data_IF_105136293229
#
_entry.id   IF_105136293229
#
_cell.length_a   1.000
_cell.length_b   1.000
_cell.length_c   1.000
_cell.angle_alpha   90.00
_cell.angle_beta   90.00
_cell.angle_gamma   90.00
#
_symmetry.space_group_name_H-M   'P 1'
#
loop_
_entity.id
_entity.type
_entity.pdbx_description
1 polymer ?
#
# COMPACT_ATOMS: atom_id res chain seq x y z
N UNK A 1 2.50 2.39 -18.25
CA UNK A 1 1.91 2.52 -19.58
C UNK A 1 2.90 2.13 -20.02
N UNK A 2 2.46 0.55 -21.13
CA UNK A 2 3.16 0.08 -22.61
C UNK A 2 2.18 0.01 -23.75
N UNK A 3 2.91 0.31 -24.97
CA UNK A 3 2.52 -0.05 -26.15
C UNK A 3 3.37 -0.42 -26.83
N UNK A 4 2.56 -1.65 -27.47
CA UNK A 4 3.28 -2.17 -29.09
C UNK A 4 2.40 -2.00 -30.32
N UNK A 5 3.24 -2.43 -31.10
CA UNK A 5 2.32 -2.09 -32.84
C UNK A 5 3.66 -3.33 -33.74
N UNK A 6 3.37 -3.38 -34.82
CA UNK A 6 4.03 -4.31 -35.68
C UNK A 6 5.23 -3.64 -36.10
N UNK A 7 5.87 -5.32 -36.63
CA UNK A 7 7.24 -5.05 -37.11
C UNK A 7 7.76 -4.08 -38.07
N UNK A 8 6.33 -3.78 -38.90
CA UNK A 8 6.32 -2.90 -40.46
C UNK A 8 6.00 -0.90 -39.64
N UNK A 9 5.46 -1.32 -38.48
CA UNK A 9 5.15 0.17 -37.70
C UNK A 9 3.62 0.58 -38.19
N UNK A 10 3.30 1.93 -38.11
CA UNK A 10 1.48 2.16 -38.33
C UNK A 10 1.43 2.70 -39.06
N UNK A 11 0.90 2.27 -40.36
CA UNK A 11 0.92 2.86 -41.77
C UNK A 11 -0.85 2.82 -42.11
N UNK A 12 -1.42 3.95 -42.16
CA UNK A 12 -2.85 4.16 -42.46
C UNK A 12 -3.63 4.54 -41.70
N UNK A 13 -5.00 4.26 -41.43
CA UNK A 13 -6.15 4.19 -40.59
C UNK A 13 -5.66 3.23 -39.19
N UNK A 14 -5.38 3.47 -38.32
CA UNK A 14 -5.33 2.68 -36.97
C UNK A 14 -6.06 2.85 -36.04
N UNK A 15 -6.45 2.09 -34.51
CA UNK A 15 -7.34 2.33 -33.78
C UNK A 15 -5.90 2.19 -32.65
N UNK A 16 -6.38 2.54 -31.42
CA UNK A 16 -5.68 1.94 -29.87
C UNK A 16 -6.61 1.22 -29.31
N UNK A 17 -6.17 -0.33 -28.99
CA UNK A 17 -6.44 -1.27 -28.06
C UNK A 17 -5.99 -1.03 -27.03
N UNK A 18 -6.89 -0.28 -25.99
CA UNK A 18 -6.95 -0.30 -24.66
C UNK A 18 -7.51 -1.28 -24.02
N UNK A 19 -6.37 -1.77 -22.81
CA UNK A 19 -6.38 -2.82 -22.02
C UNK A 19 -6.44 -2.02 -20.78
N UNK A 20 -7.15 -1.97 -19.58
CA UNK A 20 -6.91 -0.97 -18.79
C UNK A 20 -6.73 -1.89 -17.01
N UNK A 21 -6.31 -1.79 -16.20
CA UNK A 21 -6.70 -2.50 -14.62
C UNK A 21 -5.88 -1.59 -13.81
N UNK A 22 -6.29 -1.99 -12.32
CA UNK A 22 -6.03 -1.13 -11.21
C UNK A 22 -4.92 -2.27 -10.80
N UNK A 23 -3.89 -1.70 -9.99
CA UNK A 23 -2.38 -2.12 -9.08
C UNK A 23 -2.99 -1.64 -7.49
N UNK A 24 -3.68 -0.87 -6.90
CA UNK A 24 -3.61 -0.60 -5.45
C UNK A 24 -4.62 -1.10 -5.09
N UNK A 25 -4.42 -0.89 -3.42
CA UNK A 25 -5.16 -1.59 -2.66
C UNK A 25 -6.07 -1.35 -1.46
N UNK A 26 -6.73 -1.54 -0.54
CA UNK A 26 -6.70 -1.08 0.27
C UNK A 26 -5.87 -1.40 1.56
N UNK A 27 -5.88 -0.21 2.23
CA UNK A 27 -4.63 -0.10 3.34
C UNK A 27 -4.82 1.45 4.01
N UNK A 28 -4.33 2.06 4.98
CA UNK A 28 -3.89 2.88 6.06
C UNK A 28 -2.37 3.71 5.21
N UNK A 29 -2.87 5.03 4.81
CA UNK A 29 -1.91 5.75 4.58
C UNK A 29 -1.09 6.65 5.56
N UNK A 30 0.33 7.19 5.71
CA UNK A 30 0.66 7.98 6.94
C UNK A 30 0.59 9.07 6.60
N UNK A 31 -0.11 9.85 7.14
CA UNK A 31 -0.14 11.59 7.12
C UNK A 31 1.01 12.07 7.57
N UNK A 32 0.80 13.80 6.72
CA UNK A 32 1.81 14.52 6.60
C UNK A 32 2.61 14.68 8.18
N UNK A 33 1.84 14.74 8.90
CA UNK A 33 2.37 14.35 10.65
C UNK A 33 1.78 12.91 10.88
N UNK A 34 3.53 12.42 11.29
CA UNK A 34 2.94 11.00 11.42
C UNK A 34 2.61 10.30 12.51
N UNK A 35 2.88 10.47 13.64
CA UNK A 35 3.18 10.71 14.89
C UNK A 35 2.03 11.00 15.63
N UNK A 36 1.85 10.42 17.00
CA UNK A 36 0.31 10.52 18.10
C UNK A 36 1.12 9.91 19.12
N UNK A 37 0.97 10.86 20.50
CA UNK A 37 1.35 10.24 21.36
C UNK A 37 0.13 8.89 21.69
N UNK A 38 0.69 7.63 22.35
CA UNK A 38 -0.32 6.88 23.09
C UNK A 38 -0.37 6.80 24.76
N UNK A 39 -1.39 5.96 24.77
CA UNK A 39 -1.23 5.93 26.69
C UNK A 39 -0.07 5.47 27.03
N UNK A 40 0.39 6.06 28.42
CA UNK A 40 1.89 5.77 28.60
C UNK A 40 2.45 6.34 27.80
N UNK A 41 3.71 6.05 27.83
CA UNK A 41 4.94 5.94 26.75
C UNK A 41 4.69 5.80 25.47
N UNK A 42 4.11 5.39 24.64
CA UNK A 42 3.67 4.76 23.70
C UNK A 42 3.23 5.58 22.52
N UNK A 43 3.94 5.06 21.29
CA UNK A 43 4.29 5.94 20.19
C UNK A 43 3.29 5.22 19.05
N UNK A 44 2.30 6.30 18.17
CA UNK A 44 1.47 5.51 17.10
C UNK A 44 1.91 6.58 16.30
N UNK A 45 1.22 5.62 14.55
CA UNK A 45 1.37 6.32 13.62
C UNK A 45 0.24 7.13 13.70
N UNK A 46 -0.07 7.81 12.94
CA UNK A 46 -0.99 8.67 12.05
C UNK A 46 -1.28 8.78 11.36
N UNK A 47 -2.74 7.64 10.81
CA UNK A 47 -3.23 7.43 9.72
C UNK A 47 -4.08 7.57 9.01
N UNK A 48 -4.72 7.42 7.94
CA UNK A 48 -5.80 7.67 7.30
C UNK A 48 -6.27 6.28 6.34
N UNK A 49 -7.45 6.45 6.67
CA UNK A 49 -7.62 5.16 5.60
C UNK A 49 -7.68 5.36 4.05
N UNK A 50 -6.94 4.39 3.25
CA UNK A 50 -7.10 4.48 1.50
C UNK A 50 -7.97 3.45 1.06
N UNK A 51 -9.07 4.15 0.45
CA UNK A 51 -9.85 3.10 -0.32
C UNK A 51 -11.24 2.57 0.95
N UNK A 52 -11.79 1.57 0.41
CA UNK A 52 -12.63 0.51 0.80
C UNK A 52 -11.98 -0.83 1.75
N UNK A 53 -12.41 -0.72 2.99
CA UNK A 53 -11.98 -2.26 3.73
C UNK A 53 -12.78 -2.47 4.69
N UNK A 54 -12.88 -3.42 4.84
CA UNK A 54 -13.16 -4.56 6.55
C UNK A 54 -11.79 -4.05 7.76
N UNK A 55 -12.36 -2.99 8.07
CA UNK A 55 -11.52 -2.58 9.01
C UNK A 55 -11.35 -3.74 10.03
N UNK A 56 -12.01 -4.53 10.55
CA UNK A 56 -12.10 -5.18 12.05
C UNK A 56 -10.67 -6.93 11.75
N UNK A 57 -10.78 -7.02 10.34
CA UNK A 57 -9.55 -7.64 9.45
C UNK A 57 -8.26 -7.07 10.08
N UNK A 58 -8.10 -6.05 10.17
CA UNK A 58 -6.37 -5.27 10.44
C UNK A 58 -5.72 -5.42 11.90
N UNK A 59 -6.40 -5.49 12.71
CA UNK A 59 -5.99 -5.94 14.08
C UNK A 59 -5.36 -7.60 14.32
N UNK A 60 -4.60 -6.95 15.30
CA UNK A 60 -3.74 -7.72 15.92
C UNK A 60 -2.56 -8.91 14.69
N UNK A 61 -2.33 -8.11 13.47
CA UNK A 61 -1.47 -8.18 12.48
C UNK A 61 -0.44 -7.20 12.50
N UNK A 62 1.16 -7.89 12.66
CA UNK A 62 2.16 -7.34 12.01
C UNK A 62 2.00 -6.57 10.82
N UNK A 63 2.44 -5.31 10.61
CA UNK A 63 2.45 -4.26 9.88
C UNK A 63 3.74 -4.22 9.49
N UNK A 64 4.27 -3.88 8.17
CA UNK A 64 5.38 -3.03 7.79
C UNK A 64 4.27 -2.07 6.52
N UNK A 65 5.73 -1.56 6.54
CA UNK A 65 5.94 0.25 5.73
C UNK A 65 6.47 0.19 4.33
N UNK A 66 5.80 0.58 3.66
CA UNK A 66 5.93 0.99 2.25
C UNK A 66 6.13 1.91 1.27
N UNK A 67 6.26 2.38 0.29
CA UNK A 67 5.86 3.32 -0.58
C UNK A 67 7.01 4.80 -0.90
N UNK A 68 6.22 5.60 -0.86
CA UNK A 68 7.76 6.50 -2.13
C UNK A 68 7.89 7.65 -1.07
N UNK A 69 9.46 7.79 -1.04
CA UNK A 69 10.50 9.22 -0.07
C UNK A 69 10.59 10.21 -1.28
N UNK A 70 10.11 11.36 -1.00
CA UNK A 70 11.03 12.14 -2.05
C UNK A 70 12.34 12.65 -1.03
N UNK A 71 13.64 12.63 -1.30
CA UNK A 71 14.51 13.55 -1.21
C UNK A 71 15.33 13.86 -1.41
N UNK A 72 15.84 15.28 -0.89
CA UNK A 72 17.01 16.29 -2.15
C UNK A 72 18.40 15.52 -1.57
N UNK A 73 18.45 15.42 -2.59
CA UNK A 73 20.08 15.10 -3.46
C UNK A 73 20.78 16.19 -4.05
N UNK A 74 21.11 17.31 -3.22
CA UNK A 74 22.08 18.65 -3.64
C UNK A 74 20.51 19.60 -4.20
N UNK A 75 20.84 19.91 -5.91
CA UNK A 75 19.67 20.58 -6.87
C UNK A 75 18.56 19.09 -6.76
N UNK A 76 18.49 18.76 -6.73
CA UNK A 76 17.68 18.03 -7.41
C UNK A 76 16.90 16.90 -6.20
N UNK A 77 15.30 17.00 -6.42
CA UNK A 77 14.62 16.20 -6.15
C UNK A 77 14.32 14.72 -6.80
N UNK A 78 14.83 13.64 -5.47
CA UNK A 78 14.99 12.01 -6.49
C UNK A 78 13.41 11.46 -5.53
N UNK A 79 12.88 10.51 -6.18
CA UNK A 79 12.14 9.74 -5.52
C UNK A 79 11.98 7.89 -5.44
N UNK A 80 12.50 8.07 -4.04
CA UNK A 80 13.06 7.13 -3.50
C UNK A 80 12.07 5.59 -3.06
N UNK A 81 11.75 4.84 -3.06
CA UNK A 81 11.15 3.31 -2.78
C UNK A 81 11.29 3.14 -1.37
N UNK A 82 10.47 2.93 -0.48
CA UNK A 82 10.57 2.35 1.10
C UNK A 82 10.33 1.00 1.08
N UNK A 83 10.67 -0.01 1.31
CA UNK A 83 9.97 -0.90 2.01
C UNK A 83 10.87 -1.89 2.71
N UNK A 84 10.32 -1.78 4.54
CA UNK A 84 10.89 -2.30 5.19
C UNK A 84 11.11 -3.86 5.03
N UNK A 85 12.19 -3.93 5.75
CA UNK A 85 11.95 -5.55 5.87
C UNK A 85 11.62 -6.49 6.40
N UNK A 86 11.02 -5.85 7.66
CA UNK A 86 10.47 -6.41 8.96
C UNK A 86 8.78 -5.66 9.10
N UNK A 87 8.16 -6.07 10.43
CA UNK A 87 7.34 -5.63 10.48
C UNK A 87 7.73 -4.43 11.72
N UNK A 88 6.96 -3.21 12.14
CA UNK A 88 7.62 -2.58 12.25
C UNK A 88 6.17 -1.61 12.88
N UNK A 89 4.96 -1.89 12.98
CA UNK A 89 3.45 -1.77 13.40
C UNK A 89 2.63 -2.62 13.55
N UNK A 90 1.80 -2.30 14.56
CA UNK A 90 0.20 -3.23 14.78
C UNK A 90 -0.69 -2.44 15.56
N UNK A 91 -2.02 -2.41 14.66
CA UNK A 91 -3.15 -2.28 15.79
C UNK A 91 -3.02 -3.51 16.59
N UNK A 92 -3.23 -2.58 17.73
CA UNK A 92 -3.86 -3.67 18.75
C UNK A 92 -5.29 -4.01 19.29
N UNK A 93 -6.10 -5.11 19.11
CA UNK A 93 -6.77 -5.00 20.33
C UNK A 93 -7.28 -4.73 21.61
N UNK A 94 -7.71 -4.72 22.14
CA UNK A 94 -8.11 -4.61 23.35
C UNK A 94 -8.95 -6.13 24.10
N UNK A 95 -8.07 -6.28 25.14
CA UNK A 95 -8.35 -7.26 26.12
C UNK A 95 -9.99 -7.52 26.32
N UNK A 96 -10.17 -8.67 26.27
CA UNK A 96 -11.98 -8.88 26.22
C UNK A 96 -12.14 -8.17 27.47
N UNK A 97 -11.43 -7.94 29.00
CA UNK A 97 -12.11 -7.39 30.02
C UNK A 97 -12.22 -6.26 29.85
N UNK A 98 -11.60 -5.01 28.80
CA UNK A 98 -10.98 -3.81 28.97
C UNK A 98 -12.46 -3.16 27.62
N UNK A 99 -13.21 -4.44 26.65
CA UNK A 99 -14.13 -4.67 25.60
C UNK A 99 -15.20 -5.52 25.50
N UNK A 100 -15.80 -5.64 26.91
CA UNK A 100 -16.79 -6.87 27.06
C UNK A 100 -17.60 -6.91 25.55
N UNK A 101 -17.94 -5.69 24.73
CA UNK A 101 -19.25 -5.31 23.81
C UNK A 101 -18.95 -6.38 22.72
N UNK A 102 -17.26 -6.28 22.45
CA UNK A 102 -16.91 -6.29 21.24
C UNK A 102 -17.53 -7.29 20.35
N UNK A 103 -17.67 -8.46 21.01
CA UNK A 103 -18.45 -9.76 19.96
C UNK A 103 -20.13 -9.93 19.90
N UNK A 104 -20.68 -8.44 20.29
CA UNK A 104 -22.08 -7.97 20.08
C UNK A 104 -21.85 -7.21 19.14
N UNK A 105 -20.77 -6.05 18.71
CA UNK A 105 -20.97 -5.45 17.35
C UNK A 105 -19.69 -4.43 17.41
N UNK A 106 -19.21 -4.49 16.89
CA UNK A 106 -17.80 -3.39 16.79
C UNK A 106 -17.40 -2.93 15.28
N UNK A 107 -17.37 -0.96 15.45
CA UNK A 107 -17.42 -0.68 14.71
C UNK A 107 -16.67 0.39 15.21
N UNK A 108 -14.91 0.27 14.72
CA UNK A 108 -13.88 1.19 15.33
C UNK A 108 -13.51 2.39 14.51
N UNK A 109 -13.52 3.18 15.33
CA UNK A 109 -13.44 4.77 15.16
C UNK A 109 -12.07 4.49 14.13
N UNK A 110 -11.77 5.28 12.88
CA UNK A 110 -10.23 5.20 12.13
C UNK A 110 -9.34 6.09 12.80
N UNK A 111 -10.10 6.99 13.25
CA UNK A 111 -8.64 8.12 13.40
C UNK A 111 -8.65 7.93 15.32
N UNK A 112 -9.04 6.71 15.84
CA UNK A 112 -8.31 6.55 17.44
C UNK A 112 -8.16 5.31 17.65
N UNK A 113 -8.76 4.10 16.86
CA UNK A 113 -8.60 3.08 17.35
C UNK A 113 -7.60 2.26 15.84
N UNK A 114 -7.18 2.72 15.09
CA UNK A 114 -7.15 1.87 13.73
C UNK A 114 -5.38 2.98 13.62
N UNK A 115 -5.09 3.34 14.88
CA UNK A 115 -3.70 4.01 14.64
C UNK A 115 -2.67 3.45 15.01
N UNK A 116 -1.64 2.45 14.08
CA UNK A 116 -0.72 1.40 14.76
C UNK A 116 0.24 2.08 16.07
N UNK A 117 0.27 1.33 16.71
CA UNK A 117 2.10 1.12 17.77
C UNK A 117 2.78 0.48 16.60
N UNK A 118 3.82 1.92 16.84
CA UNK A 118 5.25 1.59 16.49
C UNK A 118 6.13 1.37 17.47
N UNK A 119 5.97 2.03 18.84
CA UNK A 119 7.03 1.87 20.17
C UNK A 119 6.56 1.76 21.74
N UNK A 120 6.62 0.83 22.73
CA UNK A 120 5.89 0.87 23.80
C UNK A 120 6.97 1.84 24.86
N UNK A 121 7.78 3.07 24.10
CA UNK A 121 8.49 3.84 25.67
C UNK A 121 10.15 3.90 24.54
N UNK A 122 10.63 3.39 23.67
CA UNK A 122 12.07 3.47 23.16
C UNK A 122 12.46 4.51 21.94
N UNK A 123 10.87 5.28 21.37
CA UNK A 123 10.93 5.83 20.50
C UNK A 123 9.55 7.39 21.13
N UNK A 124 10.30 8.26 20.41
CA UNK A 124 9.34 9.50 20.92
C UNK A 124 8.76 10.43 20.03
N UNK A 125 8.09 11.27 19.72
CA UNK A 125 7.77 12.34 18.99
C UNK A 125 9.00 12.84 17.87
N UNK A 126 8.87 12.86 16.84
CA UNK A 126 10.10 13.46 15.91
C UNK A 126 11.06 12.48 15.59
N UNK A 127 10.99 11.02 15.84
CA UNK A 127 11.87 9.78 15.61
C UNK A 127 11.79 9.23 14.30
N UNK A 128 10.06 8.93 13.73
CA UNK A 128 9.86 8.85 12.33
C UNK A 128 10.79 8.94 11.30
N UNK A 129 10.83 9.98 11.41
CA UNK A 129 11.73 10.93 10.38
C UNK A 129 13.08 10.48 9.98
N UNK A 130 13.89 10.12 11.53
CA UNK A 130 15.13 9.60 11.47
C UNK A 130 15.09 8.39 11.15
N UNK A 131 13.73 7.37 11.20
CA UNK A 131 13.78 6.30 10.84
C UNK A 131 13.37 5.77 9.68
N UNK A 132 12.93 6.32 8.92
CA UNK A 132 13.11 6.49 7.84
C UNK A 132 14.51 6.26 6.71
N UNK A 133 14.80 7.72 7.01
CA UNK A 133 16.73 7.97 6.57
C UNK A 133 16.96 6.96 6.80
N UNK A 134 17.50 6.48 7.73
CA UNK A 134 18.06 5.34 8.39
C UNK A 134 18.17 4.05 7.39
N UNK A 135 16.35 3.80 6.81
CA UNK A 135 15.95 3.19 5.96
C UNK A 135 17.08 3.20 4.73
N UNK A 136 16.63 4.50 4.59
CA UNK A 136 16.91 4.88 2.49
C UNK A 136 18.89 5.17 2.71
N UNK A 137 19.46 5.40 4.02
CA UNK A 137 20.83 5.90 3.64
C UNK A 137 21.35 7.21 3.38
N UNK A 138 19.74 8.17 3.96
CA UNK A 138 20.21 9.36 4.38
C UNK A 138 19.92 10.02 5.44
N UNK A 139 19.86 11.33 5.23
CA UNK A 139 20.08 12.51 6.43
C UNK A 139 18.73 12.88 6.82
N UNK A 140 17.95 12.52 8.00
CA UNK A 140 16.33 13.11 7.68
C UNK A 140 16.14 14.30 7.40
N UNK A 141 16.94 15.41 7.21
CA UNK A 141 17.01 17.13 6.48
C UNK A 141 16.87 16.78 5.33
N UNK A 142 17.30 15.17 4.68
CA UNK A 142 16.83 15.62 3.26
C UNK A 142 15.35 14.78 2.74
N UNK A 143 14.72 14.21 3.64
CA UNK A 143 13.25 13.89 3.64
C UNK A 143 12.48 15.26 3.15
N UNK A 144 12.00 15.23 2.24
CA UNK A 144 11.22 16.32 1.90
C UNK A 144 9.55 16.27 1.75
N UNK A 145 9.30 14.93 1.75
CA UNK A 145 7.79 14.23 1.54
C UNK A 145 8.00 12.73 1.54
N UNK A 146 6.94 12.79 1.91
CA UNK A 146 6.36 11.24 2.05
C UNK A 146 5.00 10.82 1.45
N UNK A 147 4.90 9.35 1.02
CA UNK A 147 3.59 8.63 0.21
C UNK A 147 3.85 6.98 1.05
N UNK A 148 3.68 6.78 2.10
CA UNK A 148 3.79 5.93 2.75
C UNK A 148 2.32 5.24 3.39
N UNK A 149 2.01 3.88 3.23
CA UNK A 149 1.42 3.17 3.75
C UNK A 149 1.51 1.79 4.64
N UNK A 150 0.58 1.65 5.08
CA UNK A 150 1.05 -0.04 5.56
C UNK A 150 0.72 -1.34 4.39
N UNK A 151 1.32 -2.50 5.08
CA UNK A 151 1.29 -3.33 4.30
C UNK A 151 1.49 -4.53 4.90
N UNK A 152 0.26 -4.94 5.08
CA UNK A 152 0.32 -6.96 5.13
C UNK A 152 1.62 -7.96 4.41
N UNK A 153 2.53 -8.21 5.11
CA UNK A 153 3.53 -8.72 4.81
C UNK A 153 3.38 -10.36 4.76
N UNK A 154 2.05 -11.34 4.92
CA UNK A 154 1.72 -12.31 4.79
C UNK A 154 2.13 -12.97 3.84
N UNK A 155 2.62 -14.01 3.45
CA UNK A 155 2.52 -15.35 2.44
C UNK A 155 1.74 -15.90 1.86
N UNK A 156 1.59 -15.73 0.59
CA UNK A 156 0.56 -16.35 -0.16
C UNK A 156 0.80 -17.58 0.21
N UNK A 157 -0.97 -18.38 0.30
CA UNK A 157 -0.51 -20.40 0.39
C UNK A 157 -1.85 -20.57 0.01
N UNK A 158 -1.03 -21.60 -0.59
CA UNK A 158 -2.86 -22.48 -0.67
C UNK A 158 -2.70 -23.57 0.56
N UNK A 159 -4.01 -24.41 0.82
CA UNK A 159 -4.47 -24.51 2.23
C UNK A 159 -5.50 -25.42 1.73
N UNK A 160 -6.10 -25.64 2.64
CA UNK A 160 -7.63 -26.63 2.64
C UNK A 160 -6.99 -28.34 3.12
N UNK A 161 -7.45 -29.01 2.75
CA UNK A 161 -7.35 -30.55 3.21
C UNK A 161 -7.01 -31.01 1.89
N UNK A 162 -8.05 -30.24 0.94
CA UNK A 162 -7.61 -30.77 -0.65
C UNK A 162 -6.71 -29.75 -1.66
N UNK A 163 -6.30 -28.81 -0.71
CA UNK A 163 -5.78 -27.78 -1.57
C UNK A 163 -6.33 -27.27 -2.46
N UNK A 164 -7.48 -26.88 -1.84
CA UNK A 164 -8.44 -25.94 -3.02
C UNK A 164 -8.59 -24.60 -2.80
N UNK A 165 -7.79 -23.92 -1.83
CA UNK A 165 -7.81 -22.34 -1.45
C UNK A 165 -6.58 -21.72 -1.61
N UNK A 166 -6.57 -20.45 -1.93
CA UNK A 166 -5.42 -19.73 -1.90
C UNK A 166 -5.54 -18.41 -1.26
N UNK A 167 -4.84 -18.14 0.08
CA UNK A 167 -4.89 -16.99 0.55
C UNK A 167 -3.04 -15.73 0.26
N UNK A 168 -3.77 -14.92 -0.17
CA UNK A 168 -2.63 -14.10 -0.82
C UNK A 168 -3.49 -12.64 -0.32
N UNK A 169 -2.18 -11.61 0.27
CA UNK A 169 -2.98 -10.05 0.33
C UNK A 169 -2.86 -9.68 -1.04
N UNK A 170 -3.96 -8.71 -1.52
CA UNK A 170 -3.56 -7.87 -2.36
C UNK A 170 -4.74 -8.67 -3.92
N UNK A 171 -5.31 -10.19 -3.67
CA UNK A 171 -5.14 -10.91 -4.95
C UNK A 171 -6.15 -9.95 -5.78
N UNK A 172 -7.00 -9.06 -5.07
CA UNK A 172 -7.79 -8.33 -5.58
C UNK A 172 -6.75 -6.71 -4.79
N UNK A 173 -6.07 -6.29 -6.51
CA UNK A 173 -6.38 -5.88 -7.80
C UNK A 173 -5.60 -6.69 -8.58
N UNK A 174 -4.45 -7.43 -8.07
CA UNK A 174 -3.03 -7.88 -8.80
C UNK A 174 -3.74 -9.12 -9.41
N UNK A 175 -4.17 -9.46 -9.36
CA UNK A 175 -4.54 -10.78 -10.15
C UNK A 175 -5.19 -10.39 -11.62
N UNK A 176 -5.95 -9.42 -11.17
CA UNK A 176 -6.17 -8.52 -13.00
C UNK A 176 -5.09 -7.85 -13.37
N UNK A 177 -4.76 -7.16 -13.01
CA UNK A 177 -3.44 -6.49 -13.65
C UNK A 177 -2.47 -7.52 -13.74
N UNK A 178 -2.06 -8.72 -12.85
CA UNK A 178 -1.28 -9.85 -13.93
C UNK A 178 -2.07 -10.34 -15.24
N UNK A 179 -2.89 -10.99 -15.17
CA UNK A 179 -3.57 -11.24 -16.39
C UNK A 179 -3.78 -10.46 -17.75
N UNK A 180 -4.25 -9.14 -17.28
CA UNK A 180 -4.18 -8.30 -17.68
C UNK A 180 -3.09 -7.58 -18.80
N UNK A 181 -1.59 -7.62 -17.72
CA UNK A 181 -0.62 -8.01 -18.60
C UNK A 181 -0.02 -9.09 -19.23
N UNK A 182 0.09 -10.35 -19.01
CA UNK A 182 0.18 -11.70 -19.36
C UNK A 182 -0.98 -11.57 -20.62
N UNK A 183 -2.05 -10.83 -20.73
CA UNK A 183 -2.94 -10.68 -22.49
C UNK A 183 -2.31 -9.85 -23.04
N UNK A 184 -1.87 -8.63 -22.81
CA UNK A 184 -1.48 -7.92 -23.45
C UNK A 184 0.31 -8.30 -24.01
N UNK A 185 1.08 -9.00 -23.38
CA UNK A 185 1.73 -9.39 -23.76
C UNK A 185 2.03 -10.61 -24.42
N UNK A 186 1.22 -11.28 -24.65
CA UNK A 186 1.04 -12.83 -25.71
C UNK A 186 -0.18 -12.17 -26.95
N UNK A 187 -0.74 -10.81 -26.79
CA UNK A 187 -1.34 -10.58 -27.88
C UNK A 187 -0.25 -10.12 -29.17
N UNK A 188 -0.89 -10.87 -30.80
CA UNK A 188 -0.52 -10.49 -31.71
C UNK A 188 -1.42 -9.48 -32.51
N UNK A 189 -0.45 -8.52 -32.85
CA UNK A 189 -1.16 -7.26 -33.40
C UNK A 189 -0.83 -6.89 -34.56
N UNK A 190 -1.33 -6.64 -35.62
CA UNK A 190 -0.47 -6.68 -36.65
C UNK A 190 -0.90 -5.07 -37.19
N UNK A 191 -2.20 -4.47 -36.76
CA UNK A 191 -2.96 -3.61 -37.67
C UNK A 191 -3.13 -2.40 -36.57
N UNK A 192 -3.05 -2.22 -35.13
CA UNK A 192 -3.36 -1.67 -34.55
C UNK A 192 -2.20 -1.19 -33.28
N UNK A 193 -2.30 -0.50 -32.57
CA UNK A 193 -1.70 0.03 -31.31
C UNK A 193 -2.08 -0.67 -29.87
N UNK A 194 -1.25 -1.31 -29.78
CA UNK A 194 -2.14 -2.11 -28.18
C UNK A 194 -1.14 -1.24 -27.31
N UNK A 195 -1.99 -0.73 -26.32
CA UNK A 195 -1.92 -0.26 -24.82
C UNK A 195 -2.45 -0.53 -23.70
N UNK A 196 -1.25 -1.12 -22.71
CA UNK A 196 -1.42 -1.72 -21.40
C UNK A 196 -1.53 0.16 -20.37
N UNK A 197 -2.30 -0.21 -19.54
CA UNK A 197 -2.46 0.81 -18.76
C UNK A 197 -2.53 0.23 -17.10
N UNK A 198 -2.00 0.27 -16.32
CA UNK A 198 -2.12 0.25 -15.17
C UNK A 198 -2.02 1.48 -14.21
N UNK A 199 -3.36 1.33 -13.35
CA UNK A 199 -3.35 2.38 -13.08
C UNK A 199 -3.48 2.46 -11.28
N UNK A 200 -3.32 3.26 -10.43
CA UNK A 200 -2.75 3.34 -8.97
C UNK A 200 -3.67 4.17 -8.33
N UNK A 201 -5.04 4.37 -8.33
CA UNK A 201 -6.37 4.69 -8.35
C UNK A 201 -7.33 4.37 -7.98
N UNK A 202 -7.81 3.12 -8.23
CA UNK A 202 -8.89 2.82 -8.62
C UNK A 202 -9.60 2.47 -7.03
N UNK A 203 -9.13 2.55 -5.42
CA UNK A 203 -9.37 2.97 -4.71
C UNK A 203 -10.11 3.93 -4.15
N UNK A 204 -9.71 5.15 -4.58
CA UNK A 204 -10.29 6.31 -4.19
C UNK A 204 -11.21 6.57 -4.77
N UNK A 205 -11.52 5.83 -5.81
CA UNK A 205 -13.23 5.70 -6.72
C UNK A 205 -12.72 7.17 -7.52
N UNK A 206 -14.10 6.69 -8.87
CA UNK A 206 -14.12 7.14 -9.98
C UNK A 206 -14.05 8.60 -10.10
N UNK A 207 -14.19 9.64 -9.12
CA UNK A 207 -14.10 11.02 -8.53
C UNK A 207 -12.56 11.80 -8.49
N UNK A 208 -11.45 10.89 -8.90
CA UNK A 208 -9.91 11.36 -9.30
C UNK A 208 -9.66 11.80 -10.41
N UNK A 209 -8.92 12.68 -10.27
CA UNK A 209 -9.09 13.67 -11.54
C UNK A 209 -6.95 13.31 -11.96
#
# INVERSE_FOLDING_TARGET
LAATWGEDGVAGDYHFQLTASPSDSPTFKVKAVPELDGAGETLRLNTEAYGGMIDYTWFDRPLALAGRVLVREGDRIESRLLATEREIAIIPSLAIHMNRGVNEGFAPNRAVDLCPLISAGDLKQGDFDALIAEELDVDPEQILGRDLFLVNRQDARIWGWADEFISTPKLDDLACAYTSLQAFLDAENAHDISVFCCFDNEEVGSETK
#
